data_IF_326224296361
#
_entry.id   IF_326224296361
#
_cell.length_a   1.000
_cell.length_b   1.000
_cell.length_c   1.000
_cell.angle_alpha   90.00
_cell.angle_beta   90.00
_cell.angle_gamma   90.00
#
_symmetry.space_group_name_H-M   'P 1'
#
loop_
_entity.id
_entity.type
_entity.pdbx_description
1 polymer ?
#
# COMPACT_ATOMS: atom_id res chain seq x y z
N UNK A 1 17.80 47.23 16.81
CA UNK A 1 17.49 46.39 17.30
C UNK A 1 17.01 45.59 16.70
N UNK A 2 17.73 43.96 16.08
CA UNK A 2 17.73 42.26 15.75
C UNK A 2 16.22 42.38 16.71
N UNK A 3 14.90 42.86 15.86
CA UNK A 3 13.51 41.59 16.15
C UNK A 3 13.99 40.36 16.13
N UNK A 4 13.67 40.23 17.24
CA UNK A 4 13.43 38.29 17.68
C UNK A 4 12.31 37.77 16.76
N UNK A 5 11.16 38.48 17.19
CA UNK A 5 10.32 37.53 17.19
C UNK A 5 10.17 37.45 15.40
N UNK A 6 10.62 38.33 14.29
CA UNK A 6 10.95 38.36 12.86
C UNK A 6 11.57 36.91 12.56
N UNK A 7 12.98 36.76 13.31
CA UNK A 7 13.21 35.84 13.18
C UNK A 7 12.83 34.28 13.46
N UNK A 8 12.21 33.80 14.46
CA UNK A 8 11.34 32.71 14.65
C UNK A 8 9.70 32.58 13.70
N UNK A 9 9.36 34.02 13.10
CA UNK A 9 8.05 33.81 12.34
C UNK A 9 9.28 32.77 11.21
N UNK A 10 9.95 33.57 10.48
CA UNK A 10 11.03 32.97 9.73
C UNK A 10 11.61 31.63 9.25
N UNK A 11 11.74 31.35 10.84
CA UNK A 11 12.06 29.51 10.68
C UNK A 11 11.13 28.76 10.96
N UNK A 12 9.54 29.20 11.79
CA UNK A 12 8.17 28.64 11.18
C UNK A 12 7.77 27.92 10.01
N UNK A 13 8.33 29.11 9.07
CA UNK A 13 7.75 29.09 7.70
C UNK A 13 8.47 28.11 7.20
N UNK A 14 9.89 27.95 7.29
CA UNK A 14 11.27 27.57 6.57
C UNK A 14 10.31 26.38 7.00
N UNK A 15 9.51 25.51 8.00
CA UNK A 15 9.56 24.37 8.34
C UNK A 15 8.50 23.58 7.32
N UNK A 16 7.37 24.44 7.10
CA UNK A 16 6.52 23.80 6.31
C UNK A 16 6.37 23.54 5.03
N UNK A 17 8.05 24.10 4.59
CA UNK A 17 8.39 23.24 3.06
C UNK A 17 9.27 22.11 3.33
N UNK A 18 9.83 21.58 4.42
CA UNK A 18 10.49 20.37 4.48
C UNK A 18 10.50 19.07 3.71
N UNK A 19 8.87 18.90 3.22
CA UNK A 19 8.09 17.83 2.41
C UNK A 19 8.71 17.81 1.41
N UNK A 20 9.63 17.43 1.06
CA UNK A 20 10.42 17.01 -0.17
C UNK A 20 9.95 15.12 -0.76
N UNK A 21 9.13 15.46 -1.81
CA UNK A 21 8.41 14.19 -2.38
C UNK A 21 9.97 13.28 -3.10
N UNK A 22 9.81 11.94 -2.87
CA UNK A 22 10.57 11.08 -3.33
C UNK A 22 10.61 10.96 -4.32
N UNK A 23 11.62 11.19 -5.78
CA UNK A 23 11.42 11.10 -7.05
C UNK A 23 11.27 9.27 -7.63
N UNK A 24 9.58 8.97 -7.88
CA UNK A 24 10.28 7.37 -8.31
C UNK A 24 11.20 7.44 -9.61
N UNK A 25 12.01 6.12 -9.68
CA UNK A 25 12.63 6.21 -10.51
C UNK A 25 12.27 5.50 -11.53
N UNK A 26 12.07 6.02 -12.64
CA UNK A 26 11.54 5.55 -14.18
C UNK A 26 12.22 4.33 -14.70
N UNK A 27 11.65 2.77 -14.31
CA UNK A 27 12.02 1.82 -14.65
C UNK A 27 11.80 1.79 -16.54
N UNK A 28 12.67 1.42 -17.26
CA UNK A 28 12.69 1.64 -18.68
C UNK A 28 12.33 0.02 -18.72
N UNK A 29 11.36 -0.45 -19.29
CA UNK A 29 11.25 -1.87 -19.28
C UNK A 29 12.12 -2.53 -20.30
N UNK A 30 12.82 -3.53 -19.94
CA UNK A 30 14.14 -4.16 -20.46
C UNK A 30 13.45 -5.70 -21.34
N UNK A 31 13.79 -5.68 -22.41
CA UNK A 31 12.46 -6.68 -22.58
C UNK A 31 13.67 -8.35 -23.29
N UNK A 32 13.28 -8.87 -21.84
CA UNK A 32 13.95 -10.14 -21.52
C UNK A 32 12.92 -11.39 -21.41
N UNK A 33 13.67 -11.99 -22.95
CA UNK A 33 13.15 -13.35 -23.37
C UNK A 33 12.83 -14.44 -22.69
N UNK A 34 13.50 -14.96 -21.54
CA UNK A 34 13.78 -16.01 -21.06
C UNK A 34 13.02 -15.58 -19.50
N UNK A 35 12.45 -16.75 -18.63
CA UNK A 35 12.10 -16.60 -17.26
C UNK A 35 13.31 -16.59 -16.52
N UNK A 36 14.46 -17.35 -16.82
CA UNK A 36 15.24 -16.72 -15.60
C UNK A 36 16.26 -15.95 -15.64
N UNK A 37 16.09 -14.67 -16.76
CA UNK A 37 16.77 -13.55 -16.92
C UNK A 37 15.48 -12.74 -16.36
N UNK A 38 14.24 -12.35 -16.49
CA UNK A 38 13.51 -12.28 -15.80
C UNK A 38 13.55 -12.11 -14.75
N UNK A 39 13.39 -13.18 -14.10
CA UNK A 39 13.39 -13.52 -12.14
C UNK A 39 14.99 -13.11 -12.09
N UNK A 40 15.55 -13.03 -12.17
CA UNK A 40 16.99 -12.33 -12.07
C UNK A 40 17.06 -10.67 -11.93
N UNK A 41 16.19 -10.13 -13.06
CA UNK A 41 16.00 -9.02 -13.34
C UNK A 41 15.10 -8.23 -11.81
N UNK A 42 14.25 -9.06 -11.81
CA UNK A 42 13.37 -8.39 -10.70
C UNK A 42 13.60 -8.86 -9.71
N UNK A 43 14.72 -9.60 -9.35
CA UNK A 43 15.55 -9.60 -8.26
C UNK A 43 16.44 -8.87 -7.65
N UNK A 44 17.49 -8.47 -9.09
CA UNK A 44 18.40 -7.42 -8.77
C UNK A 44 18.01 -6.28 -8.74
N UNK A 45 16.51 -5.84 -9.42
CA UNK A 45 15.66 -4.49 -9.27
C UNK A 45 15.05 -4.20 -7.92
N UNK A 46 15.09 -5.27 -7.49
CA UNK A 46 13.73 -5.48 -6.22
C UNK A 46 14.15 -4.34 -5.25
N UNK A 47 13.00 -2.93 -4.63
CA UNK A 47 13.42 -1.91 -4.11
C UNK A 47 13.47 -2.58 -2.33
N UNK A 48 14.68 -2.36 -1.78
CA UNK A 48 14.90 -1.52 -0.39
C UNK A 48 13.61 -0.82 0.08
N UNK A 49 12.71 -1.24 1.12
CA UNK A 49 12.00 -0.57 1.81
C UNK A 49 11.46 -1.23 3.15
N UNK A 50 11.40 -0.40 3.95
CA UNK A 50 10.74 -0.12 5.43
C UNK A 50 9.32 -0.84 5.45
N UNK A 51 8.43 0.54 4.71
CA UNK A 51 7.27 0.45 4.52
C UNK A 51 6.94 1.09 2.86
N UNK A 52 5.74 0.13 2.59
CA UNK A 52 5.65 0.90 1.51
C UNK A 52 3.74 1.04 1.52
N UNK A 53 3.64 2.67 0.78
CA UNK A 53 1.84 2.82 0.67
C UNK A 53 1.55 2.89 -0.85
N UNK A 54 0.65 2.53 -0.84
CA UNK A 54 -0.28 3.17 -2.39
C UNK A 54 -1.83 3.34 -2.37
N UNK A 55 -2.22 4.28 -3.37
CA UNK A 55 -3.48 3.47 -3.72
C UNK A 55 -3.88 2.79 -4.87
N UNK A 56 -4.21 1.91 -4.35
CA UNK A 56 -4.88 0.74 -5.44
C UNK A 56 -6.72 1.55 -5.88
N UNK A 57 -6.76 1.03 -7.53
CA UNK A 57 -8.18 1.29 -7.72
C UNK A 57 -8.56 -0.45 -8.10
N UNK A 58 -9.21 -0.66 -8.36
CA UNK A 58 -9.92 -2.15 -8.17
C UNK A 58 -10.91 -2.03 -9.10
N UNK A 59 -10.89 -3.14 -10.07
CA UNK A 59 -11.71 -3.65 -11.14
C UNK A 59 -11.40 -4.68 -11.33
N UNK A 60 -12.90 -5.59 -10.57
CA UNK A 60 -12.95 -6.55 -10.41
C UNK A 60 -14.41 -7.22 -11.37
N UNK A 61 -14.40 -8.09 -12.42
CA UNK A 61 -15.22 -8.33 -13.06
C UNK A 61 -15.32 -9.82 -13.20
N UNK A 62 -16.67 -10.47 -12.50
CA UNK A 62 -17.05 -12.09 -12.23
C UNK A 62 -18.81 -12.34 -12.95
N UNK A 63 -18.73 -13.24 -13.32
CA UNK A 63 -19.92 -13.44 -13.83
C UNK A 63 -21.15 -13.36 -12.66
N UNK A 64 -20.72 -13.51 -11.46
CA UNK A 64 -22.00 -12.86 -10.21
C UNK A 64 -21.90 -11.77 -10.01
N UNK A 65 -20.62 -10.84 -10.21
CA UNK A 65 -20.36 -9.75 -9.86
C UNK A 65 -19.58 -8.45 -10.45
N UNK A 66 -19.83 -7.31 -10.72
CA UNK A 66 -19.33 -6.44 -10.92
C UNK A 66 -18.55 -5.45 -9.97
N UNK A 67 -17.16 -4.88 -9.20
CA UNK A 67 -16.91 -4.51 -8.17
C UNK A 67 -15.58 -3.24 -8.37
N UNK A 68 -16.08 -2.45 -8.65
CA UNK A 68 -15.40 -1.06 -8.73
C UNK A 68 -14.97 -0.40 -7.18
N UNK A 69 -13.61 -0.23 -6.98
CA UNK A 69 -13.86 0.54 -5.89
C UNK A 69 -12.11 1.21 -5.99
N UNK A 70 -11.82 2.07 -4.63
CA UNK A 70 -10.81 2.72 -4.07
C UNK A 70 -9.96 1.61 -3.30
N UNK A 71 -8.74 1.01 -3.13
CA UNK A 71 -8.32 0.91 -1.45
C UNK A 71 -7.25 1.50 -1.55
N UNK A 72 -6.63 1.52 -0.25
CA UNK A 72 -5.13 1.75 0.18
C UNK A 72 -4.49 0.98 0.91
N UNK A 73 -3.24 0.56 0.17
CA UNK A 73 -2.08 -0.44 0.43
C UNK A 73 -1.43 0.03 1.37
N UNK A 74 -1.01 -0.43 2.47
CA UNK A 74 0.19 -0.16 3.68
C UNK A 74 0.90 -1.46 3.30
N UNK A 75 2.47 -1.89 4.00
CA UNK A 75 2.95 -2.99 3.48
C UNK A 75 4.03 -2.62 4.45
N UNK A 76 4.28 -3.46 5.41
CA UNK A 76 5.83 -3.69 6.29
C UNK A 76 6.75 -4.79 5.91
N UNK A 77 7.97 -4.31 5.24
CA UNK A 77 8.70 -5.33 4.98
C UNK A 77 8.52 -6.70 5.86
N UNK A 78 7.88 -7.62 4.85
CA UNK A 78 8.40 -9.45 5.75
C UNK A 78 7.35 -9.16 7.06
N UNK A 79 6.39 -8.47 7.37
CA UNK A 79 5.97 -8.33 8.38
C UNK A 79 4.04 -8.21 8.03
N UNK A 80 4.06 -7.08 7.45
CA UNK A 80 2.20 -7.16 7.53
C UNK A 80 1.80 -6.32 6.21
N UNK A 81 0.77 -7.10 5.34
CA UNK A 81 0.33 -6.15 4.11
C UNK A 81 -1.31 -6.13 4.98
N UNK A 82 -1.41 -4.51 4.89
CA UNK A 82 -2.74 -3.84 5.11
C UNK A 82 -3.02 -3.47 3.74
N UNK A 83 -4.61 -3.60 3.46
CA UNK A 83 -5.43 -3.18 2.54
C UNK A 83 -6.78 -2.93 3.32
N UNK A 84 -7.09 -1.06 2.97
CA UNK A 84 -8.31 -0.79 3.44
C UNK A 84 -9.21 -0.33 2.21
N UNK A 85 -10.12 -1.27 2.01
CA UNK A 85 -11.09 -0.91 0.46
C UNK A 85 -12.46 -0.16 1.52
N UNK A 86 -12.22 1.45 0.24
CA UNK A 86 -13.21 2.43 0.41
C UNK A 86 -13.57 2.90 -0.68
N UNK A 87 -14.79 2.33 -1.34
CA UNK A 87 -15.03 2.68 -2.52
C UNK A 87 -15.82 4.09 -3.13
N UNK A 88 -16.54 4.45 -2.18
CA UNK A 88 -16.88 6.05 -2.34
C UNK A 88 -16.54 6.65 -1.12
N UNK A 89 -16.61 7.98 -0.95
CA UNK A 89 -16.51 9.26 0.74
C UNK A 89 -15.56 8.74 1.07
N UNK A 90 -14.84 7.87 1.15
CA UNK A 90 -13.75 7.57 2.26
C UNK A 90 -14.40 6.91 3.56
N UNK A 91 -15.15 6.01 3.61
CA UNK A 91 -15.86 5.40 4.18
C UNK A 91 -15.47 3.73 4.16
N UNK A 92 -14.53 3.09 4.84
CA UNK A 92 -13.94 1.56 5.01
C UNK A 92 -15.19 0.73 4.87
N UNK A 93 -15.45 0.15 3.75
CA UNK A 93 -16.31 -1.11 4.03
C UNK A 93 -16.06 -2.42 4.11
N UNK A 94 -14.40 -2.60 3.59
CA UNK A 94 -13.80 -3.51 4.06
C UNK A 94 -12.20 -3.41 4.38
N UNK A 95 -11.70 -4.72 5.43
CA UNK A 95 -10.10 -4.65 5.59
C UNK A 95 -9.38 -5.52 5.53
N UNK A 96 -8.32 -5.66 5.08
CA UNK A 96 -7.97 -7.21 4.61
C UNK A 96 -6.06 -6.61 5.41
N UNK A 97 -6.04 -7.62 6.51
CA UNK A 97 -5.13 -7.57 7.13
C UNK A 97 -3.74 -8.93 7.05
N UNK A 98 -2.77 -8.86 6.40
CA UNK A 98 -1.96 -10.73 6.17
C UNK A 98 -0.61 -10.02 7.21
N UNK A 99 -0.89 -10.91 8.53
CA UNK A 99 0.62 -11.35 8.78
C UNK A 99 1.48 -12.75 8.43
N UNK A 100 2.45 -12.55 9.46
CA UNK A 100 3.27 -14.15 9.08
C UNK A 100 2.05 -15.35 9.16
N UNK A 101 1.43 -15.20 9.87
CA UNK A 101 0.22 -16.71 10.82
C UNK A 101 -0.53 -16.40 10.47
N UNK A 102 -1.43 -14.95 10.60
CA UNK A 102 -2.68 -15.55 10.03
C UNK A 102 -3.19 -13.84 9.48
N UNK A 103 -4.16 -14.40 8.14
CA UNK A 103 -4.68 -13.28 7.37
C UNK A 103 -6.13 -12.44 8.38
N UNK A 104 -6.32 -11.75 8.65
CA UNK A 104 -7.85 -11.36 9.34
C UNK A 104 -8.62 -10.38 8.24
N UNK A 105 -9.82 -10.46 8.18
CA UNK A 105 -10.54 -10.39 7.03
C UNK A 105 -12.07 -9.69 8.14
N UNK A 106 -12.09 -8.10 7.73
CA UNK A 106 -13.03 -7.34 8.91
C UNK A 106 -13.80 -6.83 7.36
N UNK A 107 -15.30 -7.22 7.47
CA UNK A 107 -16.17 -6.86 6.84
C UNK A 107 -17.01 -5.76 7.63
N UNK A 108 -16.99 -4.45 7.34
CA UNK A 108 -17.89 -3.32 8.44
C UNK A 108 -19.60 -3.39 7.50
N UNK A 109 -19.59 -3.39 6.74
CA UNK A 109 -20.86 -3.56 6.59
C UNK A 109 -22.04 -4.92 7.45
N UNK A 110 -20.96 -6.44 7.70
CA UNK A 110 -21.77 -7.10 8.33
C UNK A 110 -21.57 -7.10 9.80
N UNK A 111 -20.21 -6.66 10.31
CA UNK A 111 -19.55 -6.05 11.07
C UNK A 111 -18.70 -7.40 11.87
N UNK A 112 -18.20 -8.16 10.79
CA UNK A 112 -18.05 -9.50 11.23
C UNK A 112 -16.15 -9.22 10.95
N UNK A 113 -15.56 -9.75 11.44
CA UNK A 113 -14.34 -10.15 11.55
C UNK A 113 -14.07 -11.82 11.25
N UNK A 114 -13.46 -12.27 10.55
CA UNK A 114 -12.51 -13.68 9.69
C UNK A 114 -11.09 -14.09 9.95
N UNK A 115 -11.09 -14.61 10.90
CA UNK A 115 -9.47 -15.29 10.84
C UNK A 115 -8.96 -16.21 10.04
N UNK A 116 -8.13 -16.35 9.61
CA UNK A 116 -7.57 -17.47 8.37
C UNK A 116 -6.03 -17.36 8.79
N UNK A 117 -5.70 -18.86 9.43
CA UNK A 117 -4.65 -18.87 9.30
C UNK A 117 -3.58 -19.24 7.88
N UNK A 118 -2.72 -18.61 7.86
CA UNK A 118 -1.94 -18.59 6.11
C UNK A 118 -1.73 -19.96 5.42
N UNK A 119 -1.29 -21.22 6.53
CA UNK A 119 -1.28 -22.20 6.10
C UNK A 119 -2.46 -22.72 5.61
N UNK A 120 -3.60 -21.98 5.57
CA UNK A 120 -5.33 -22.36 5.20
C UNK A 120 -5.65 -21.92 4.08
N UNK A 121 -4.91 -20.24 3.63
CA UNK A 121 -5.90 -19.64 2.33
C UNK A 121 -5.76 -20.49 1.43
N UNK A 122 -5.37 -21.81 0.57
CA UNK A 122 -4.76 -22.28 -0.39
C UNK A 122 -6.82 -22.96 -1.05
N UNK A 123 -7.37 -23.11 0.48
CA UNK A 123 -9.04 -23.51 0.61
C UNK A 123 -9.73 -22.77 0.19
N UNK A 124 -9.25 -20.96 -0.32
CA UNK A 124 -10.26 -20.36 -0.34
C UNK A 124 -10.13 -19.57 -1.70
N UNK A 125 -9.19 -19.85 -2.40
CA UNK A 125 -8.60 -19.88 -4.06
C UNK A 125 -9.29 -21.37 -4.97
#
# INVERSE_FOLDING_TARGET
MKNKGSLVGILALALLFACKTQKIAEVTPKNIKNLRGFTNYIESNRPEYKWFNAKVSIDLQTPARNLNGKATLKMRKDSLIWLSVSPALGIEVARIQVTRDSMYILNRMENTIKTIPVTKIDRYL
#
